data_IF_126957568226
#
_entry.id   IF_126957568226
#
_cell.length_a   1.000
_cell.length_b   1.000
_cell.length_c   1.000
_cell.angle_alpha   90.00
_cell.angle_beta   90.00
_cell.angle_gamma   90.00
#
_symmetry.space_group_name_H-M   'P 1'
#
loop_
_entity.id
_entity.type
_entity.pdbx_description
1 polymer ?
#
# COMPACT_ATOMS: atom_id res chain seq x y z
N UNK A 1 -19.10 -0.05 -1.90
CA UNK A 1 -18.45 0.41 -2.69
C UNK A 1 -16.84 0.41 -2.77
N UNK A 2 -16.02 0.74 -3.65
CA UNK A 2 -14.78 0.01 -4.06
C UNK A 2 -14.01 0.44 -2.68
N UNK A 3 -14.15 1.04 -2.13
CA UNK A 3 -13.65 1.62 -0.82
C UNK A 3 -13.65 0.39 0.54
N UNK A 4 -14.78 -0.21 0.41
CA UNK A 4 -15.49 -1.37 0.92
C UNK A 4 -14.83 -2.40 0.64
N UNK A 5 -14.59 -2.81 -0.61
CA UNK A 5 -14.32 -3.89 -1.24
C UNK A 5 -12.59 -3.91 -0.61
N UNK A 6 -12.10 -3.13 -0.68
CA UNK A 6 -10.50 -2.73 -0.73
C UNK A 6 -10.12 -3.21 0.77
N UNK A 7 -11.06 -2.35 1.93
CA UNK A 7 -11.07 -2.88 2.98
C UNK A 7 -11.43 -4.45 3.52
N UNK A 8 -11.77 -5.18 2.39
CA UNK A 8 -12.28 -6.76 2.63
C UNK A 8 -10.99 -7.17 2.32
N UNK A 9 -10.51 -6.56 0.95
CA UNK A 9 -9.28 -7.36 0.28
C UNK A 9 -8.01 -7.51 1.80
N UNK A 10 -7.51 -6.16 2.17
CA UNK A 10 -6.94 -5.85 3.35
C UNK A 10 -7.11 -6.60 4.46
N UNK A 11 -7.98 -6.66 4.86
CA UNK A 11 -8.63 -7.49 6.15
C UNK A 11 -8.33 -8.95 5.93
N UNK A 12 -8.49 -9.70 4.76
CA UNK A 12 -8.12 -10.97 4.33
C UNK A 12 -6.76 -11.12 4.10
N UNK A 13 -5.75 -10.19 3.59
CA UNK A 13 -4.69 -10.66 3.51
C UNK A 13 -3.90 -10.70 4.80
N UNK A 14 -4.36 -9.94 5.55
CA UNK A 14 -3.75 -9.46 7.15
C UNK A 14 -3.51 -11.18 7.86
N UNK A 15 -5.45 -11.78 7.41
CA UNK A 15 -5.19 -13.11 8.05
C UNK A 15 -4.61 -14.47 7.53
N UNK A 16 -3.63 -14.02 6.49
CA UNK A 16 -2.77 -14.38 5.25
C UNK A 16 -1.52 -14.27 5.77
N UNK A 17 -1.29 -13.11 6.52
CA UNK A 17 -0.15 -12.80 6.50
C UNK A 17 0.28 -13.00 8.24
N UNK A 18 0.14 -13.20 9.22
CA UNK A 18 -0.10 -13.47 9.95
C UNK A 18 0.35 -14.78 10.31
N UNK A 19 0.58 -15.71 9.30
CA UNK A 19 0.76 -16.92 9.82
C UNK A 19 2.28 -17.31 8.91
N UNK A 20 2.95 -16.42 8.34
CA UNK A 20 3.90 -16.76 7.71
C UNK A 20 5.24 -16.85 8.84
N UNK A 21 6.31 -17.66 8.29
CA UNK A 21 7.30 -18.12 9.37
C UNK A 21 8.72 -17.21 8.94
N UNK A 22 9.53 -16.93 9.57
CA UNK A 22 10.56 -15.74 9.58
C UNK A 22 11.31 -16.19 9.16
N UNK A 23 11.87 -17.50 8.24
CA UNK A 23 12.36 -17.51 6.96
C UNK A 23 11.30 -16.86 5.87
N UNK A 24 9.71 -17.22 5.91
CA UNK A 24 9.08 -16.90 4.71
C UNK A 24 8.93 -15.51 4.16
N UNK A 25 9.37 -14.33 5.31
CA UNK A 25 8.98 -13.05 5.42
C UNK A 25 10.32 -12.46 4.83
N UNK A 26 11.75 -12.56 4.73
CA UNK A 26 12.85 -12.86 4.03
C UNK A 26 12.29 -12.53 2.54
N UNK A 27 11.83 -13.80 2.44
CA UNK A 27 11.48 -14.45 0.62
C UNK A 27 10.23 -13.06 0.30
N UNK A 28 9.19 -12.89 1.27
CA UNK A 28 8.31 -11.70 0.76
C UNK A 28 8.57 -10.19 0.59
N UNK A 29 9.51 -10.36 1.49
CA UNK A 29 9.99 -8.71 1.21
C UNK A 29 10.65 -8.48 0.22
N UNK A 30 12.10 -9.22 -0.06
CA UNK A 30 12.40 -9.41 -1.53
C UNK A 30 11.63 -9.22 -2.32
N UNK A 31 10.39 -10.07 -2.59
CA UNK A 31 9.39 -10.35 -3.97
C UNK A 31 8.66 -8.60 -3.63
N UNK A 32 8.21 -8.17 -2.50
CA UNK A 32 7.80 -7.27 -2.63
C UNK A 32 8.38 -5.78 -2.85
N UNK A 33 9.81 -5.78 -2.81
CA UNK A 33 10.80 -4.52 -2.80
C UNK A 33 11.35 -4.87 -4.16
N UNK A 34 11.21 -5.94 -4.98
CA UNK A 34 11.41 -6.01 -6.72
C UNK A 34 10.51 -5.83 -7.53
N UNK A 35 9.39 -5.77 -7.09
CA UNK A 35 7.94 -5.60 -7.24
C UNK A 35 7.55 -4.03 -7.69
N UNK A 36 7.60 -3.30 -6.36
CA UNK A 36 8.02 -1.91 -6.13
C UNK A 36 8.31 -1.26 -7.19
N UNK A 37 10.00 -1.42 -7.29
CA UNK A 37 10.98 -0.97 -7.69
C UNK A 37 10.65 -1.15 -9.45
N UNK A 38 10.30 -2.49 -10.02
CA UNK A 38 10.06 -2.37 -10.82
C UNK A 38 8.76 -1.57 -11.44
N UNK A 39 7.85 -1.47 -10.79
CA UNK A 39 6.42 -0.88 -10.64
C UNK A 39 6.96 0.44 -11.25
N UNK A 40 7.68 1.05 -10.73
CA UNK A 40 7.89 2.52 -10.70
C UNK A 40 8.81 2.35 -11.30
N UNK A 41 9.93 1.67 -11.77
CA UNK A 41 10.33 2.01 -13.00
C UNK A 41 9.94 2.09 -14.22
N UNK A 42 9.21 0.97 -14.40
CA UNK A 42 7.96 0.92 -15.64
C UNK A 42 7.12 2.04 -15.85
N UNK A 43 6.67 2.45 -14.54
CA UNK A 43 5.71 4.24 -14.51
C UNK A 43 6.97 5.21 -15.01
N UNK A 44 7.61 5.14 -14.55
CA UNK A 44 9.02 6.12 -15.08
C UNK A 44 9.16 6.06 -16.75
N UNK A 45 9.18 5.35 -17.12
CA UNK A 45 9.35 4.82 -18.50
C UNK A 45 8.21 5.35 -19.47
N UNK A 46 7.18 5.12 -18.67
CA UNK A 46 6.16 5.04 -19.38
C UNK A 46 5.56 6.88 -19.62
N UNK A 47 6.54 7.48 -18.69
CA UNK A 47 6.47 9.01 -18.52
C UNK A 47 5.24 9.40 -17.24
N UNK A 48 5.65 9.07 -16.15
CA UNK A 48 4.91 9.54 -15.29
C UNK A 48 4.91 11.02 -14.88
N UNK A 49 3.55 11.59 -14.49
CA UNK A 49 3.40 12.57 -14.39
C UNK A 49 3.14 13.27 -13.12
N UNK A 50 3.59 14.40 -12.27
CA UNK A 50 3.10 15.18 -11.18
C UNK A 50 2.21 16.41 -11.64
N UNK A 51 1.08 16.66 -10.71
CA UNK A 51 0.59 17.83 -10.72
C UNK A 51 0.22 18.63 -10.27
N UNK A 52 0.33 20.06 -9.88
CA UNK A 52 0.22 20.98 -8.73
C UNK A 52 -1.18 21.82 -9.41
N UNK A 53 -2.13 22.33 -8.08
CA UNK A 53 -3.06 23.23 -8.47
C UNK A 53 -2.39 24.84 -7.70
N UNK A 54 -2.40 25.65 -8.48
CA UNK A 54 -2.08 27.19 -8.17
C UNK A 54 -3.55 28.25 -8.75
N UNK A 55 -3.89 28.60 -7.33
CA UNK A 55 -5.56 29.38 -8.14
C UNK A 55 -6.51 28.49 -8.96
N UNK A 56 -6.57 27.76 -9.17
CA UNK A 56 -7.55 27.09 -9.76
C UNK A 56 -6.39 26.31 -11.19
N UNK A 57 -5.37 26.90 -11.25
CA UNK A 57 -4.50 26.16 -12.97
C UNK A 57 -4.11 25.25 -12.24
N UNK A 58 -4.43 24.55 -13.29
CA UNK A 58 -3.24 23.26 -13.02
C UNK A 58 -2.28 23.20 -14.01
N UNK A 59 -0.92 22.95 -13.26
CA UNK A 59 0.56 22.93 -14.45
C UNK A 59 0.84 21.26 -13.51
N UNK A 60 1.04 20.73 -14.68
CA UNK A 60 1.63 19.26 -14.80
C UNK A 60 3.07 19.55 -15.34
N UNK A 61 3.85 18.41 -14.88
CA UNK A 61 5.20 18.27 -15.08
C UNK A 61 5.69 16.55 -15.28
N UNK A 62 6.18 16.44 -16.52
CA UNK A 62 6.87 14.77 -16.09
C UNK A 62 7.90 14.92 -15.01
N UNK A 63 7.87 13.65 -14.67
CA UNK A 63 8.60 13.07 -13.00
C UNK A 63 9.93 12.58 -13.90
N UNK A 64 11.21 13.19 -13.37
CA UNK A 64 12.33 12.04 -14.49
C UNK A 64 12.60 10.75 -14.15
N UNK A 65 12.93 9.70 -14.64
CA UNK A 65 12.63 8.21 -14.27
C UNK A 65 13.98 8.01 -13.34
N UNK A 66 15.07 8.45 -13.22
CA UNK A 66 15.76 8.86 -11.73
C UNK A 66 15.14 8.80 -10.76
N UNK A 67 13.85 9.90 -10.55
CA UNK A 67 13.70 10.09 -8.93
C UNK A 67 12.34 9.00 -8.71
N UNK A 68 12.06 8.37 -9.61
CA UNK A 68 11.32 7.05 -9.72
C UNK A 68 11.45 5.93 -9.28
N UNK A 69 13.08 5.69 -9.99
CA UNK A 69 13.93 4.75 -9.48
C UNK A 69 14.13 4.51 -8.37
N UNK A 70 14.80 6.40 -7.33
CA UNK A 70 15.06 6.31 -6.29
C UNK A 70 14.10 5.99 -4.98
N UNK A 71 12.73 6.62 -5.50
CA UNK A 71 11.34 6.14 -4.58
C UNK A 71 11.56 4.90 -4.79
N UNK A 72 11.36 4.36 -5.64
CA UNK A 72 11.17 2.77 -5.31
C UNK A 72 12.26 2.29 -4.31
N UNK A 73 13.48 2.67 -4.65
CA UNK A 73 14.59 1.92 -3.19
C UNK A 73 14.51 2.13 -2.29
N UNK A 74 13.79 3.91 -2.05
CA UNK A 74 14.10 4.23 -0.67
C UNK A 74 12.50 3.25 -0.10
N UNK A 75 11.59 2.83 -0.89
CA UNK A 75 9.87 2.71 0.02
C UNK A 75 10.03 1.55 -0.20
N UNK A 76 11.46 0.52 -0.69
CA UNK A 76 11.79 -0.74 -0.50
C UNK A 76 12.40 -0.88 0.53
N UNK A 77 14.04 0.22 0.65
CA UNK A 77 14.32 -0.27 1.77
C UNK A 77 13.45 0.02 3.40
N UNK A 78 13.23 1.23 3.35
CA UNK A 78 12.15 1.23 3.94
C UNK A 78 11.24 0.35 5.04
N UNK A 79 10.29 -0.63 3.92
CA UNK A 79 9.85 -2.10 4.35
C UNK A 79 10.58 -2.89 4.40
N UNK A 80 11.57 -2.67 3.91
CA UNK A 80 12.33 -4.07 4.53
C UNK A 80 13.35 -3.81 5.45
N UNK A 81 13.37 -2.49 6.10
CA UNK A 81 13.87 -2.31 7.48
C UNK A 81 12.57 -2.79 8.45
N UNK A 82 11.69 -1.70 7.83
CA UNK A 82 10.58 -2.02 9.40
C UNK A 82 9.77 -3.06 9.66
N UNK A 83 9.66 -4.01 8.01
CA UNK A 83 9.24 -5.27 7.74
C UNK A 83 9.87 -6.03 8.35
N UNK A 84 11.47 -5.64 8.78
CA UNK A 84 12.27 -7.24 9.16
C UNK A 84 12.39 -6.86 10.80
N UNK A 85 12.34 -5.64 11.34
CA UNK A 85 13.04 -5.32 12.65
C UNK A 85 12.28 -5.50 13.45
N UNK A 86 10.85 -5.39 13.48
CA UNK A 86 9.56 -5.47 14.67
C UNK A 86 9.33 -6.33 13.69
N UNK A 87 8.78 -7.78 15.01
CA UNK A 87 7.92 -8.64 15.24
C UNK A 87 6.37 -8.30 14.86
N UNK A 88 5.98 -7.83 15.60
CA UNK A 88 4.22 -7.25 15.58
C UNK A 88 3.68 -6.52 14.68
N UNK A 89 4.45 -5.40 14.70
CA UNK A 89 4.22 -3.79 14.05
C UNK A 89 4.82 -4.31 12.31
N UNK A 90 5.65 -5.15 11.90
CA UNK A 90 6.46 -5.49 11.30
C UNK A 90 5.52 -6.61 9.63
N UNK A 91 5.05 -7.25 10.74
CA UNK A 91 4.02 -7.52 10.15
C UNK A 91 2.51 -7.12 10.06
N UNK A 92 1.97 -6.19 10.56
CA UNK A 92 1.40 -4.95 9.84
C UNK A 92 1.42 -4.24 8.87
N UNK A 93 2.34 -3.78 8.98
CA UNK A 93 3.80 -2.94 7.54
C UNK A 93 3.67 -4.10 6.42
N UNK A 94 3.80 -5.62 7.02
CA UNK A 94 3.60 -6.47 4.88
C UNK A 94 2.35 -6.66 4.74
N UNK A 95 1.19 -6.22 5.74
CA UNK A 95 0.00 -6.83 5.33
C UNK A 95 -0.79 -5.61 4.55
N UNK A 96 -0.46 -4.39 5.18
CA UNK A 96 -0.91 -3.01 4.64
C UNK A 96 -0.22 -3.18 3.54
N UNK A 97 1.17 -3.48 3.42
CA UNK A 97 2.02 -2.90 1.83
C UNK A 97 1.25 -4.23 0.82
N UNK A 98 0.98 -5.33 1.08
CA UNK A 98 0.30 -6.28 0.04
C UNK A 98 -1.22 -5.86 -0.35
N UNK A 99 -2.05 -5.43 0.95
CA UNK A 99 -3.14 -4.83 0.73
C UNK A 99 -3.00 -3.51 -0.37
N UNK A 100 -2.16 -3.08 -0.23
CA UNK A 100 -1.73 -2.01 -0.52
C UNK A 100 -1.64 -2.26 -1.98
N UNK A 101 -0.96 -3.06 -2.76
CA UNK A 101 0.07 -3.93 -3.83
C UNK A 101 -1.36 -4.24 -4.76
N UNK A 102 -2.46 -4.67 -3.61
CA UNK A 102 -3.49 -5.05 -4.50
C UNK A 102 -4.29 -3.88 -4.84
N UNK A 103 -4.53 -2.98 -3.97
CA UNK A 103 -5.21 -1.52 -4.40
C UNK A 103 -4.36 -1.06 -5.55
N UNK A 104 -3.04 -0.71 -5.89
CA UNK A 104 -2.43 -0.21 -6.84
C UNK A 104 -2.80 -0.99 -8.42
N UNK A 105 -3.10 -2.05 -7.96
CA UNK A 105 -3.23 -3.06 -9.20
C UNK A 105 -4.45 -2.90 -9.94
N UNK A 106 -5.80 -2.92 -8.82
CA UNK A 106 -7.13 -2.93 -8.62
C UNK A 106 -7.65 -1.77 -9.34
N UNK A 107 -7.14 -0.53 -9.13
CA UNK A 107 -6.81 0.91 -9.73
C UNK A 107 -6.46 0.90 -11.10
N UNK A 108 -4.95 0.09 -11.03
CA UNK A 108 -5.01 0.33 -12.64
C UNK A 108 -5.76 -0.86 -13.68
N UNK A 109 -5.73 -1.76 -13.57
CA UNK A 109 -6.67 -2.64 -14.13
C UNK A 109 -7.88 -1.64 -14.30
N UNK A 110 -8.82 -1.21 -13.16
CA UNK A 110 -10.18 -0.41 -13.30
C UNK A 110 -9.70 0.69 -14.20
N UNK A 111 -8.85 1.44 -14.56
CA UNK A 111 -8.44 2.17 -15.75
C UNK A 111 -8.15 1.71 -16.69
N UNK A 112 -7.32 1.55 -17.03
CA UNK A 112 -6.90 0.65 -18.06
C UNK A 112 -7.93 -0.04 -18.93
N UNK A 113 -9.10 -1.15 -18.14
CA UNK A 113 -10.21 -1.91 -18.93
C UNK A 113 -11.36 -1.46 -18.78
N UNK A 114 -11.83 -1.04 -17.43
CA UNK A 114 -13.33 -0.62 -17.18
C UNK A 114 -13.22 0.89 -17.37
N UNK A 115 -12.85 1.65 -17.33
CA UNK A 115 -13.02 3.29 -17.78
C UNK A 115 -12.48 3.48 -19.52
N UNK A 116 -11.51 2.40 -19.84
CA UNK A 116 -10.76 2.69 -21.12
C UNK A 116 -9.73 3.88 -21.25
N UNK A 117 -8.88 4.53 -20.07
CA UNK A 117 -7.75 4.68 -20.43
C UNK A 117 -7.07 4.07 -21.65
N UNK A 118 -7.18 2.97 -21.31
CA UNK A 118 -5.61 2.06 -21.90
C UNK A 118 -4.91 2.14 -20.79
N UNK A 119 -4.04 0.46 -21.14
CA UNK A 119 -2.41 0.34 -20.47
C UNK A 119 -1.49 1.88 -19.84
N UNK A 120 -1.82 3.04 -21.03
CA UNK A 120 -0.55 3.69 -21.04
C UNK A 120 -1.16 4.96 -19.78
N UNK A 121 -2.24 5.52 -20.34
CA UNK A 121 -2.86 6.19 -18.91
C UNK A 121 -2.96 5.60 -17.88
N UNK A 122 -3.65 4.58 -17.45
CA UNK A 122 -3.32 4.16 -16.33
C UNK A 122 -2.48 3.89 -15.84
N UNK A 123 -0.86 3.64 -16.38
CA UNK A 123 0.12 3.36 -16.01
C UNK A 123 0.85 5.00 -15.13
N UNK A 124 0.24 6.05 -15.43
CA UNK A 124 0.53 7.43 -15.42
C UNK A 124 0.08 7.51 -13.75
N UNK A 125 -0.71 7.22 -13.36
CA UNK A 125 -1.58 6.88 -11.72
C UNK A 125 -0.65 5.86 -10.75
N UNK A 126 0.23 5.24 -11.13
CA UNK A 126 0.71 4.39 -10.66
C UNK A 126 1.33 4.51 -9.33
N UNK A 127 2.17 5.48 -9.88
CA UNK A 127 3.57 6.65 -8.65
C UNK A 127 2.68 7.17 -7.54
N UNK A 128 1.09 7.20 -7.96
CA UNK A 128 0.34 8.29 -6.75
C UNK A 128 -0.23 7.50 -5.82
N UNK A 129 -0.84 6.13 -6.99
CA UNK A 129 -1.04 4.63 -5.90
C UNK A 129 -0.57 4.44 -4.66
N UNK A 130 0.96 4.29 -5.24
CA UNK A 130 1.95 3.81 -4.16
C UNK A 130 2.28 5.08 -3.24
N UNK A 131 2.32 5.93 -3.55
CA UNK A 131 2.08 7.11 -2.92
C UNK A 131 1.07 7.10 -1.47
N UNK A 132 -0.15 6.68 -1.71
CA UNK A 132 -1.02 6.24 -1.05
C UNK A 132 -0.92 5.36 -0.19
N UNK A 133 -0.54 4.05 -0.62
CA UNK A 133 0.02 2.98 -0.18
C UNK A 133 1.06 3.32 0.66
N UNK A 134 2.07 4.24 0.70
CA UNK A 134 3.26 4.32 1.81
C UNK A 134 2.42 5.18 2.92
N UNK A 135 1.79 6.60 2.63
CA UNK A 135 1.39 7.20 3.44
C UNK A 135 -0.32 6.42 4.10
N UNK A 136 -0.52 5.68 3.80
CA UNK A 136 -1.84 4.83 4.22
C UNK A 136 -1.10 4.07 5.45
N UNK A 137 0.09 3.59 5.25
CA UNK A 137 0.77 2.56 5.91
C UNK A 137 1.65 2.81 7.03
N UNK A 138 2.40 4.49 6.87
CA UNK A 138 2.71 4.90 7.95
C UNK A 138 2.00 5.48 9.00
N UNK A 139 0.28 6.07 8.67
CA UNK A 139 -0.34 6.51 9.59
C UNK A 139 -1.27 5.06 9.85
N UNK A 140 -1.65 4.01 9.47
CA UNK A 140 -2.18 2.48 10.22
C UNK A 140 -1.75 1.87 11.36
N UNK A 141 -0.06 1.70 11.06
CA UNK A 141 0.33 1.68 11.87
C UNK A 141 0.38 2.11 13.51
N UNK A 142 0.94 3.31 13.55
CA UNK A 142 0.67 3.72 14.96
C UNK A 142 -0.36 4.36 15.18
N UNK A 143 -1.66 4.49 13.93
CA UNK A 143 -3.20 4.14 14.90
C UNK A 143 -3.64 3.09 15.53
N UNK A 144 -3.03 1.94 14.68
CA UNK A 144 -3.27 0.40 15.40
C UNK A 144 -2.49 -0.07 16.79
N UNK A 145 -1.53 0.90 16.62
CA UNK A 145 -0.52 0.55 17.72
C UNK A 145 -1.30 1.03 18.76
N UNK A 146 -1.46 2.42 18.84
CA UNK A 146 -2.39 3.22 19.76
C UNK A 146 -3.31 2.96 20.69
N UNK A 147 -4.32 2.42 20.11
CA UNK A 147 -5.76 1.86 19.63
C UNK A 147 -5.58 0.84 20.48
N UNK A 148 -4.81 -0.37 20.29
CA UNK A 148 -4.11 -1.57 21.08
C UNK A 148 -3.50 -1.05 22.80
N UNK A 149 -2.74 -0.02 22.68
CA UNK A 149 -2.79 0.45 24.15
C UNK A 149 -3.29 1.01 24.70
N UNK A 150 -4.86 1.62 23.85
CA UNK A 150 -5.90 1.80 24.43
C UNK A 150 -6.86 0.97 25.19
N UNK A 151 -6.67 -0.39 24.99
CA UNK A 151 -7.58 -1.48 25.80
C UNK A 151 -8.63 -2.04 24.41
N UNK A 152 -8.49 -1.48 23.02
CA UNK A 152 -9.81 -1.26 22.04
C UNK A 152 -9.75 -2.78 21.73
N UNK A 153 -9.05 -4.19 22.09
CA UNK A 153 -8.97 -5.11 21.19
C UNK A 153 -10.36 -6.23 21.95
N UNK A 154 -10.51 -5.66 23.52
CA UNK A 154 -10.99 -6.53 24.25
C UNK A 154 -12.58 -5.93 24.21
N UNK A 155 -12.97 -5.00 24.16
CA UNK A 155 -14.43 -4.49 24.43
C UNK A 155 -15.09 -4.28 23.00
N UNK A 156 -14.85 -4.64 22.04
CA UNK A 156 -15.24 -5.20 20.76
C UNK A 156 -15.69 -6.86 20.45
N UNK A 157 -15.32 -7.65 21.23
CA UNK A 157 -15.61 -8.95 21.43
C UNK A 157 -16.68 -9.32 23.11
N UNK A 158 -16.50 -8.55 23.90
CA UNK A 158 -16.91 -8.38 25.09
C UNK A 158 -18.78 -7.57 24.37
N UNK A 159 -19.34 -6.94 23.64
CA UNK A 159 -19.78 -6.36 23.32
C UNK A 159 -20.78 -7.20 22.20
N UNK A 160 -19.99 -7.90 21.78
CA UNK A 160 -20.81 -8.61 20.45
C UNK A 160 -21.34 -10.05 21.57
N UNK A 161 -20.83 -10.45 22.76
CA UNK A 161 -21.69 -11.19 24.01
C UNK A 161 -22.35 -10.77 24.69
N UNK A 162 -22.25 -9.40 25.37
CA UNK A 162 -23.62 -8.64 25.98
C UNK A 162 -24.74 -9.04 24.85
N UNK A 163 -24.95 -8.74 23.57
CA UNK A 163 -25.85 -8.76 22.54
C UNK A 163 -26.23 -10.06 22.28
N UNK A 164 -25.96 -11.28 22.54
CA UNK A 164 -26.33 -12.56 22.44
C UNK A 164 -26.64 -13.39 23.70
N UNK A 165 -26.55 -12.52 24.95
CA UNK A 165 -27.23 -13.03 26.04
C UNK A 165 -28.29 -12.41 26.22
#
# INVERSE_FOLDING_TARGET
GIKALEGFIVGYSYRFSSKIPKKGRYVIVTIISLFLIGLLTIAGILGAQGGIMILGTEYTFEVPLWIMILLGIVLSASIAYFGLTKEEQGTMILSCVLGGIFMVLGYFLYEAFVLGYGVMAAAVEIPWNIGQLAVGTAIAVPVVDKLREMGLHVSLFESEREIRE
#
